data_IF_772164705159
#
_entry.id   IF_772164705159
#
_cell.length_a   1.000
_cell.length_b   1.000
_cell.length_c   1.000
_cell.angle_alpha   90.00
_cell.angle_beta   90.00
_cell.angle_gamma   90.00
#
_symmetry.space_group_name_H-M   'P 1'
#
loop_
_entity.id
_entity.type
_entity.pdbx_description
1 polymer ?
#
# COMPACT_ATOMS: atom_id res chain seq x y z
N UNK A 1 -12.08 -8.69 16.02
CA UNK A 1 -13.08 -8.44 15.37
C UNK A 1 -13.76 -9.24 14.33
N UNK A 2 -15.52 -9.73 14.24
CA UNK A 2 -15.77 -10.81 13.51
C UNK A 2 -15.38 -10.48 11.98
N UNK A 3 -15.09 -11.66 11.08
CA UNK A 3 -14.99 -11.23 9.96
C UNK A 3 -15.87 -11.09 9.35
N UNK A 4 -17.33 -10.71 9.24
CA UNK A 4 -18.57 -10.37 8.98
C UNK A 4 -18.16 -8.36 8.75
N UNK A 5 -17.67 -7.82 9.76
CA UNK A 5 -17.28 -6.33 9.95
C UNK A 5 -16.18 -6.37 9.09
N UNK A 6 -15.14 -6.63 9.05
CA UNK A 6 -13.75 -6.64 8.26
C UNK A 6 -13.83 -6.81 6.48
N UNK A 7 -15.15 -7.77 6.52
CA UNK A 7 -15.52 -8.07 4.77
C UNK A 7 -16.33 -6.74 4.24
N UNK A 8 -16.92 -6.29 5.40
CA UNK A 8 -17.73 -4.97 5.31
C UNK A 8 -17.31 -3.94 4.76
N UNK A 9 -16.46 -3.78 6.07
CA UNK A 9 -14.87 -2.59 5.54
C UNK A 9 -14.69 -2.94 3.95
N UNK A 10 -13.78 -4.13 3.97
CA UNK A 10 -13.22 -4.32 2.30
C UNK A 10 -13.87 -4.09 1.43
N UNK A 11 -15.13 -5.08 1.36
CA UNK A 11 -16.25 -4.33 0.57
C UNK A 11 -16.14 -3.25 0.11
N UNK A 12 -16.87 -2.15 1.26
CA UNK A 12 -16.66 -0.79 0.74
C UNK A 12 -15.58 -0.15 0.28
N UNK A 13 -14.28 -0.15 0.48
CA UNK A 13 -13.39 0.14 -0.30
C UNK A 13 -12.87 -0.48 -1.38
N UNK A 14 -13.55 -1.83 -1.80
CA UNK A 14 -13.11 -2.51 -3.07
C UNK A 14 -13.66 -1.57 -4.69
N UNK A 15 -14.73 -0.98 -4.71
CA UNK A 15 -14.93 -0.05 -5.83
C UNK A 15 -13.47 0.74 -6.18
N UNK A 16 -13.04 1.41 -5.32
CA UNK A 16 -12.11 2.21 -4.82
C UNK A 16 -10.73 1.64 -5.47
N UNK A 17 -10.15 0.33 -5.13
CA UNK A 17 -9.28 -0.70 -6.22
C UNK A 17 -9.64 -0.92 -6.99
N UNK A 18 -11.09 -1.03 -7.48
CA UNK A 18 -11.18 -1.36 -9.03
C UNK A 18 -11.07 0.05 -9.64
N UNK A 19 -11.86 1.19 -9.40
CA UNK A 19 -11.72 2.48 -9.77
C UNK A 19 -9.88 2.59 -10.39
N UNK A 20 -9.53 2.35 -8.99
CA UNK A 20 -7.83 2.57 -9.29
C UNK A 20 -6.84 1.61 -10.50
N UNK A 21 -7.35 0.69 -10.55
CA UNK A 21 -6.90 -1.00 -11.31
C UNK A 21 -7.02 -0.89 -12.83
N UNK A 22 -8.59 -0.41 -13.46
CA UNK A 22 -9.24 -0.80 -13.67
C UNK A 22 -9.43 1.03 -14.76
N UNK A 23 -8.90 1.88 -13.80
CA UNK A 23 -9.27 3.48 -14.98
C UNK A 23 -8.07 4.42 -14.57
N UNK A 24 -7.45 3.93 -13.57
CA UNK A 24 -6.39 5.38 -12.93
C UNK A 24 -5.12 4.47 -13.96
N UNK A 25 -5.09 3.60 -13.15
CA UNK A 25 -3.48 3.23 -13.63
C UNK A 25 -3.56 3.17 -15.63
N UNK A 26 -4.22 2.31 -16.34
CA UNK A 26 -4.16 3.00 -17.41
C UNK A 26 -4.14 4.48 -18.03
N UNK A 27 -4.62 5.10 -17.08
CA UNK A 27 -4.88 6.68 -17.94
C UNK A 27 -3.36 6.69 -17.46
N UNK A 28 -2.80 6.50 -16.24
CA UNK A 28 -1.27 7.00 -15.92
C UNK A 28 -0.60 6.76 -17.01
N UNK A 29 -0.83 5.64 -17.75
CA UNK A 29 0.31 5.31 -18.44
C UNK A 29 0.05 5.09 -19.97
N UNK A 30 -1.13 5.63 -20.08
CA UNK A 30 -1.46 6.19 -21.59
C UNK A 30 -1.00 7.92 -21.32
N UNK A 31 -1.52 8.63 -20.84
CA UNK A 31 -0.93 9.88 -20.45
C UNK A 31 0.08 10.38 -20.90
N UNK A 32 0.89 9.56 -19.50
CA UNK A 32 2.57 10.07 -18.73
C UNK A 32 3.26 9.17 -19.26
N UNK A 33 2.64 7.84 -19.56
CA UNK A 33 4.20 6.75 -19.96
C UNK A 33 4.22 6.07 -18.76
N UNK A 34 4.04 6.58 -17.64
CA UNK A 34 4.12 5.60 -16.15
C UNK A 34 4.37 4.40 -16.39
N UNK A 35 5.07 3.69 -16.22
CA UNK A 35 5.13 2.10 -15.51
C UNK A 35 3.61 1.62 -14.66
N UNK A 36 3.00 0.82 -14.94
CA UNK A 36 2.06 0.74 -13.79
C UNK A 36 2.13 0.13 -12.28
N UNK A 37 3.62 -0.48 -12.20
CA UNK A 37 4.41 -1.04 -11.24
C UNK A 37 4.07 0.80 -10.41
N UNK A 38 4.90 2.11 -10.68
CA UNK A 38 5.18 3.18 -10.48
C UNK A 38 3.38 3.99 -10.16
N UNK A 39 2.79 3.96 -10.74
CA UNK A 39 1.41 3.93 -11.48
C UNK A 39 0.29 3.51 -10.60
N UNK A 40 0.81 2.01 -9.90
CA UNK A 40 0.16 1.25 -8.25
C UNK A 40 0.64 1.89 -7.36
N UNK A 41 2.14 2.29 -7.28
CA UNK A 41 2.48 2.83 -5.58
C UNK A 41 2.04 4.11 -5.49
N UNK A 42 1.89 5.19 -7.09
CA UNK A 42 1.09 6.28 -6.74
C UNK A 42 -0.47 6.48 -6.51
N UNK A 43 -0.95 5.26 -7.03
CA UNK A 43 -2.46 5.56 -7.13
C UNK A 43 -3.39 5.10 -6.09
N UNK A 44 -2.24 3.75 -5.94
CA UNK A 44 -2.77 2.84 -4.87
C UNK A 44 -2.28 3.61 -3.62
N UNK A 45 -1.54 4.25 -3.07
CA UNK A 45 -1.28 4.57 -2.05
C UNK A 45 -2.51 5.75 -1.80
N UNK A 46 -2.70 6.77 -2.95
CA UNK A 46 -3.43 8.06 -3.26
C UNK A 46 -5.08 7.35 -2.68
N UNK A 47 -5.85 6.38 -3.65
CA UNK A 47 -7.15 6.47 -3.84
C UNK A 47 -7.35 5.19 -3.45
N UNK A 48 -6.18 4.32 -2.23
CA UNK A 48 -6.71 3.31 -1.86
C UNK A 48 -6.48 3.00 -0.46
N UNK A 49 -5.02 3.43 0.05
CA UNK A 49 -4.32 3.55 1.69
C UNK A 49 -5.04 4.73 2.36
N UNK A 50 -4.92 5.95 1.47
CA UNK A 50 -5.50 6.83 2.28
C UNK A 50 -7.07 7.50 2.53
N UNK A 51 -7.78 6.94 1.18
CA UNK A 51 -8.90 6.87 2.14
C UNK A 51 -9.47 5.65 3.44
N UNK A 52 -8.56 4.76 3.15
CA UNK A 52 -9.28 3.70 4.22
C UNK A 52 -8.46 4.11 5.67
N UNK A 53 -7.31 5.33 5.51
CA UNK A 53 -6.38 5.53 6.88
C UNK A 53 -7.59 6.78 7.34
N UNK A 54 -7.70 7.61 6.44
CA UNK A 54 -8.64 8.79 6.77
C UNK A 54 -10.46 8.00 7.56
N UNK A 55 -10.55 6.94 7.04
CA UNK A 55 -11.83 6.38 7.43
C UNK A 55 -11.42 5.76 8.90
N UNK A 56 -9.88 5.06 8.70
CA UNK A 56 -10.03 4.57 9.96
C UNK A 56 -9.87 5.66 11.35
N UNK A 57 -9.41 6.74 10.73
CA UNK A 57 -9.01 8.35 11.67
C UNK A 57 -10.28 8.87 11.84
N UNK A 58 -11.56 8.57 10.86
CA UNK A 58 -12.46 9.76 11.44
C UNK A 58 -13.34 8.57 12.19
N UNK A 59 -13.50 7.52 12.35
CA UNK A 59 -14.15 6.37 13.08
C UNK A 59 -13.64 6.47 14.66
N UNK A 60 -12.16 6.36 14.80
CA UNK A 60 -11.26 6.63 15.85
C UNK A 60 -11.13 7.96 16.61
N UNK A 61 -12.04 8.76 15.60
CA UNK A 61 -12.07 10.12 16.17
C UNK A 61 -13.72 10.66 16.71
N UNK A 62 -14.44 9.85 15.83
CA UNK A 62 -15.59 9.68 16.55
C UNK A 62 -16.13 9.05 17.81
N UNK A 63 -15.68 8.06 17.96
CA UNK A 63 -15.52 7.17 19.17
C UNK A 63 -14.93 7.87 20.49
N UNK A 64 -14.09 8.73 20.32
CA UNK A 64 -13.74 9.87 21.06
C UNK A 64 -14.39 10.58 22.63
N UNK A 65 -14.65 10.34 23.44
CA UNK A 65 -15.34 10.83 24.41
C UNK A 65 -14.95 12.50 24.24
N UNK A 66 -13.61 12.74 24.46
CA UNK A 66 -13.01 14.23 24.11
C UNK A 66 -12.40 13.87 23.15
N UNK A 67 -12.99 14.96 22.15
CA UNK A 67 -12.52 15.07 20.88
C UNK A 67 -11.04 15.88 20.98
N UNK A 68 -9.70 15.09 21.30
CA UNK A 68 -8.49 15.59 21.78
C UNK A 68 -8.03 14.79 21.27
N UNK A 69 -6.62 15.37 20.23
CA UNK A 69 -6.02 15.00 19.31
C UNK A 69 -4.66 14.24 20.50
N UNK A 70 -4.43 14.40 21.56
CA UNK A 70 -3.65 13.42 22.95
C UNK A 70 -4.12 11.73 22.63
N UNK A 71 -5.81 11.86 23.07
CA UNK A 71 -6.31 10.86 22.93
C UNK A 71 -6.03 10.07 21.66
N UNK A 72 -6.70 10.73 20.60
CA UNK A 72 -6.19 10.29 19.47
C UNK A 72 -4.66 9.64 19.12
N UNK A 73 -3.74 10.46 19.80
CA UNK A 73 -2.59 9.90 19.38
C UNK A 73 -2.33 8.32 20.77
N UNK A 74 -3.02 8.25 21.81
CA UNK A 74 -2.36 7.24 22.70
C UNK A 74 -3.43 5.91 21.88
N UNK A 75 -4.83 6.15 21.16
CA UNK A 75 -5.50 5.00 20.96
C UNK A 75 -4.96 4.61 19.89
N UNK A 76 -4.47 5.38 18.66
CA UNK A 76 -3.59 5.41 17.77
C UNK A 76 -2.60 4.43 17.44
N UNK A 77 -1.53 4.19 18.35
CA UNK A 77 -0.79 3.69 19.15
C UNK A 77 0.24 4.17 18.35
N UNK A 78 0.50 5.81 18.04
CA UNK A 78 0.97 6.63 17.50
C UNK A 78 2.26 6.65 18.78
N UNK A 79 2.92 5.64 18.57
CA UNK A 79 4.17 5.85 19.73
C UNK A 79 5.30 6.64 18.81
N UNK A 80 6.42 7.36 19.50
CA UNK A 80 7.19 7.73 18.68
C UNK A 80 8.48 6.42 18.37
N UNK A 81 8.35 6.26 17.18
CA UNK A 81 9.04 4.93 16.57
C UNK A 81 10.34 4.87 17.12
N UNK A 82 10.55 3.80 17.87
CA UNK A 82 11.92 3.67 18.65
C UNK A 82 13.39 3.53 17.81
N UNK A 83 14.19 4.03 18.13
CA UNK A 83 15.34 3.64 16.87
C UNK A 83 15.67 2.87 16.64
N UNK A 84 15.13 1.61 17.49
CA UNK A 84 15.46 0.07 17.23
C UNK A 84 14.32 -0.43 15.98
N UNK A 85 13.12 0.14 15.98
CA UNK A 85 12.25 0.17 15.45
C UNK A 85 12.21 0.46 13.50
N UNK A 86 12.78 1.60 14.14
CA UNK A 86 13.93 2.19 12.50
C UNK A 86 14.65 1.37 12.08
N UNK A 87 16.18 0.81 12.59
CA UNK A 87 16.78 -0.51 12.64
C UNK A 87 15.97 -2.08 11.54
N UNK A 88 15.04 -2.43 12.05
CA UNK A 88 14.13 -3.00 11.83
C UNK A 88 13.40 -3.06 10.43
N UNK A 89 12.68 -1.65 10.61
CA UNK A 89 12.15 -0.91 8.86
C UNK A 89 12.93 -1.16 7.78
N UNK A 90 14.20 -0.38 7.99
CA UNK A 90 15.25 -0.37 7.09
C UNK A 90 15.69 -1.74 6.46
N UNK A 91 16.11 -2.54 8.05
CA UNK A 91 16.59 -4.25 7.44
C UNK A 91 15.59 -4.79 6.70
N UNK A 92 14.22 -4.96 7.06
CA UNK A 92 13.31 -4.92 5.83
C UNK A 92 13.19 -4.58 4.71
N UNK A 93 13.32 -3.05 4.38
CA UNK A 93 13.33 -2.35 3.35
C UNK A 93 14.36 -3.13 2.40
N UNK A 94 15.35 -2.78 3.17
CA UNK A 94 16.79 -3.45 2.07
C UNK A 94 16.85 -5.13 2.06
N UNK A 95 16.26 -6.11 2.62
CA UNK A 95 15.72 -7.33 2.45
C UNK A 95 14.56 -7.59 1.35
N UNK A 96 13.89 -6.76 1.38
CA UNK A 96 12.83 -6.07 -0.28
C UNK A 96 13.62 -6.13 -1.22
N UNK A 97 14.75 -5.59 -1.60
CA UNK A 97 15.22 -4.58 -2.39
C UNK A 97 16.09 -5.85 -2.94
N UNK A 98 16.91 -6.62 -1.54
CA UNK A 98 17.35 -7.67 -2.29
C UNK A 98 17.19 -8.59 -2.82
N UNK A 99 15.87 -9.14 -2.32
CA UNK A 99 15.09 -10.23 -2.79
C UNK A 99 13.94 -9.92 -3.92
N UNK A 100 14.22 -8.72 -4.86
CA UNK A 100 13.99 -8.15 -6.03
C UNK A 100 14.60 -8.45 -6.94
N UNK A 101 15.87 -7.60 -6.63
CA UNK A 101 17.16 -7.99 -7.44
C UNK A 101 17.48 -9.30 -7.85
N UNK A 102 17.40 -10.27 -6.59
CA UNK A 102 17.78 -11.97 -6.99
C UNK A 102 16.12 -12.07 -8.04
N UNK A 103 15.09 -12.05 -7.95
CA UNK A 103 14.32 -12.48 -8.57
C UNK A 103 14.08 -12.00 -10.11
N UNK A 104 14.44 -10.52 -9.73
CA UNK A 104 14.81 -10.06 -11.36
C UNK A 104 16.03 -10.78 -12.20
N UNK A 105 17.14 -10.95 -11.12
CA UNK A 105 18.06 -11.52 -11.91
C UNK A 105 17.74 -13.31 -12.79
N UNK A 106 16.91 -13.79 -11.71
CA UNK A 106 16.58 -15.28 -11.99
C UNK A 106 15.27 -15.05 -12.93
N UNK A 107 14.43 -13.83 -13.47
CA UNK A 107 13.63 -13.86 -14.56
C UNK A 107 14.20 -13.91 -15.75
N UNK A 108 15.18 -12.62 -15.75
CA UNK A 108 16.46 -12.57 -16.67
C UNK A 108 17.00 -13.53 -17.30
N UNK A 109 17.91 -14.32 -16.64
CA UNK A 109 18.20 -15.58 -16.92
C UNK A 109 17.51 -16.76 -17.29
N UNK A 110 15.98 -17.23 -17.49
CA UNK A 110 15.00 -17.74 -17.83
C UNK A 110 14.48 -16.88 -19.09
N UNK A 111 14.55 -15.90 -19.00
CA UNK A 111 13.83 -15.00 -20.63
C UNK A 111 15.22 -15.26 -21.35
N UNK A 112 16.17 -15.12 -21.45
CA UNK A 112 16.99 -15.78 -22.67
C UNK A 112 17.06 -16.14 -23.29
N UNK A 113 15.98 -17.60 -22.81
CA UNK A 113 15.95 -18.72 -23.37
C UNK A 113 14.68 -18.83 -24.76
N UNK A 114 13.90 -17.59 -24.37
CA UNK A 114 12.50 -17.31 -25.13
C UNK A 114 12.89 -16.56 -26.74
N UNK A 115 14.45 -15.92 -26.46
CA UNK A 115 14.92 -14.59 -28.05
C UNK A 115 15.26 -16.19 -29.29
N UNK A 116 15.17 -16.92 -28.95
CA UNK A 116 16.00 -18.51 -29.58
C UNK A 116 15.12 -18.81 -30.04
N UNK A 117 14.07 -18.97 -30.93
CA UNK A 117 13.51 -19.69 -31.61
C UNK A 117 12.71 -18.45 -32.47
N UNK A 118 13.43 -18.95 -33.69
CA UNK A 118 12.88 -17.77 -35.29
C UNK A 118 11.08 -18.30 -35.31
#
# INVERSE_FOLDING_TARGET
MGVLPSAMVFAAFSPLLWLTVAAIIPWLRSTFGIPPIIGWYVSGTAFVLLPILFFGLAMAWWELPTRNLRQLSTRLRLSAMTPGDIVWAIGGLFTIVLASIVILALARSRGSEFSTRP
#
